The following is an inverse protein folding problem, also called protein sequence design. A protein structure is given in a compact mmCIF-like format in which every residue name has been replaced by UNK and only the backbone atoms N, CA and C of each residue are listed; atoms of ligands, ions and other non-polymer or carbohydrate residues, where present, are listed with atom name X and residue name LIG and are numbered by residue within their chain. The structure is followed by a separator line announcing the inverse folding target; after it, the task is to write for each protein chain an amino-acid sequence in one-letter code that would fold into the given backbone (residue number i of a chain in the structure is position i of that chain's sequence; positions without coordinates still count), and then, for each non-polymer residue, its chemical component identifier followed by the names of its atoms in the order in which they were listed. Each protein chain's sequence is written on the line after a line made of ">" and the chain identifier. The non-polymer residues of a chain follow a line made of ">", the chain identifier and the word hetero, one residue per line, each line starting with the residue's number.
data_IF_089561904422
#
_entry.id   IF_089561904422
#
_cell.length_a   1.000
_cell.length_b   1.000
_cell.length_c   1.000
_cell.angle_alpha   90.00
_cell.angle_beta   90.00
_cell.angle_gamma   90.00
#
_symmetry.space_group_name_H-M   'P 1'
#
loop_
_entity.id
_entity.type
_entity.pdbx_description
1 polymer ?
#
# COMPACT_ATOMS: atom_id res chain seq x y z
N UNK A 1 -9.95 11.13 -10.87
CA UNK A 1 -10.12 10.08 -12.00
C UNK A 1 -10.80 10.84 -12.90
N UNK A 2 -11.53 11.04 -12.38
CA UNK A 2 -12.79 12.22 -13.74
C UNK A 2 -12.05 12.99 -14.39
N UNK A 3 -11.22 13.76 -14.03
CA UNK A 3 -10.22 14.73 -14.98
C UNK A 3 -9.31 13.78 -15.97
N UNK A 4 -9.05 12.67 -15.94
CA UNK A 4 -8.34 11.56 -16.78
C UNK A 4 -8.98 10.29 -17.34
N UNK A 5 -10.02 9.72 -16.95
CA UNK A 5 -11.00 8.82 -17.66
C UNK A 5 -12.50 9.13 -17.39
N UNK A 6 -13.20 9.85 -18.10
CA UNK A 6 -14.53 10.76 -18.16
C UNK A 6 -15.54 9.62 -18.42
N UNK A 7 -15.35 8.85 -19.39
CA UNK A 7 -16.38 8.20 -20.13
C UNK A 7 -17.36 7.44 -19.14
N UNK A 8 -18.88 7.22 -19.05
CA UNK A 8 -19.22 6.30 -18.30
C UNK A 8 -19.03 4.86 -18.22
N UNK A 9 -18.46 4.45 -19.23
CA UNK A 9 -18.48 2.49 -19.62
C UNK A 9 -17.52 2.12 -18.59
N UNK A 10 -16.02 3.53 -18.35
CA UNK A 10 -14.93 3.17 -17.65
C UNK A 10 -14.88 3.32 -15.81
N UNK A 11 -16.71 3.18 -15.45
CA UNK A 11 -16.73 3.50 -14.27
C UNK A 11 -16.00 2.59 -13.08
N UNK A 12 -15.93 1.38 -13.84
CA UNK A 12 -15.04 0.39 -13.03
C UNK A 12 -13.41 0.14 -12.93
N UNK A 13 -13.07 0.91 -13.64
CA UNK A 13 -11.67 1.37 -14.47
C UNK A 13 -11.42 2.06 -13.09
N UNK A 14 -12.26 3.46 -12.94
CA UNK A 14 -11.94 4.38 -12.25
C UNK A 14 -12.04 4.17 -10.70
N UNK A 15 -13.22 2.84 -10.33
CA UNK A 15 -12.99 2.66 -8.59
C UNK A 15 -12.23 1.79 -8.66
N UNK A 16 -11.19 1.22 -9.39
CA UNK A 16 -9.96 0.29 -9.19
C UNK A 16 -9.26 1.52 -8.75
N UNK A 17 -8.65 2.27 -9.90
CA UNK A 17 -8.12 3.32 -9.62
C UNK A 17 -7.87 3.96 -8.29
N UNK A 18 -8.90 3.96 -7.79
CA UNK A 18 -9.47 5.10 -6.73
C UNK A 18 -8.92 4.54 -5.48
N UNK A 19 -8.75 2.70 -5.81
CA UNK A 19 -8.95 1.67 -4.54
C UNK A 19 -7.22 1.90 -4.19
N UNK A 20 -6.63 2.02 -5.21
CA UNK A 20 -4.92 1.75 -5.75
C UNK A 20 -4.31 3.27 -5.29
N UNK A 21 -4.88 4.53 -5.63
CA UNK A 21 -4.46 5.84 -5.30
C UNK A 21 -4.76 5.83 -3.44
N UNK A 22 -5.83 5.33 -3.09
CA UNK A 22 -5.71 5.42 -1.82
C UNK A 22 -4.91 3.99 -0.76
N UNK A 23 -4.72 2.98 -1.46
CA UNK A 23 -3.51 2.10 -0.70
C UNK A 23 -2.24 3.18 -0.87
N UNK A 24 -1.96 3.47 -2.03
CA UNK A 24 -0.47 4.69 -2.12
C UNK A 24 -0.17 5.61 -1.49
N UNK A 25 -1.35 6.18 -1.31
CA UNK A 25 -1.42 7.01 0.18
C UNK A 25 -1.40 6.83 1.31
N UNK A 26 -2.09 6.12 1.78
CA UNK A 26 -1.68 5.35 3.31
C UNK A 26 -0.72 4.43 2.77
N UNK A 27 0.17 3.45 2.53
CA UNK A 27 1.51 3.54 2.57
C UNK A 27 2.74 4.62 2.61
N UNK A 28 2.53 5.23 1.53
CA UNK A 28 3.02 6.85 2.20
C UNK A 28 3.58 7.43 3.37
N UNK A 29 2.20 7.58 4.19
CA UNK A 29 1.46 7.87 5.77
C UNK A 29 1.94 7.15 6.59
N UNK A 30 1.87 5.07 5.95
CA UNK A 30 2.09 4.40 7.39
C UNK A 30 4.11 4.73 7.77
N UNK A 31 4.74 5.13 6.57
CA UNK A 31 5.88 4.62 6.37
C UNK A 31 6.99 6.03 6.92
N UNK A 32 6.12 7.23 6.09
CA UNK A 32 6.78 8.15 6.51
C UNK A 32 6.44 8.63 8.23
N UNK A 33 5.43 8.42 8.77
CA UNK A 33 4.77 9.31 9.88
C UNK A 33 4.05 8.41 10.85
N UNK A 34 3.38 6.89 10.45
CA UNK A 34 2.65 5.93 11.17
C UNK A 34 3.19 5.24 11.79
N UNK A 35 4.40 4.69 11.74
CA UNK A 35 5.06 3.31 11.55
C UNK A 35 6.60 3.14 12.20
N UNK A 36 6.70 2.39 12.94
CA UNK A 36 8.07 2.38 13.28
C UNK A 36 8.89 1.24 12.00
N UNK A 37 10.09 1.92 12.46
CA UNK A 37 11.36 0.78 10.99
C UNK A 37 10.89 -0.45 11.28
N UNK A 38 10.55 -1.26 12.12
CA UNK A 38 10.29 -2.38 13.10
C UNK A 38 8.89 -2.95 11.93
N UNK A 39 7.71 -2.34 12.73
CA UNK A 39 7.15 -2.11 12.25
C UNK A 39 6.10 -2.22 10.66
N UNK A 40 6.96 -1.48 10.41
CA UNK A 40 7.14 -1.45 8.16
C UNK A 40 7.47 -2.61 7.82
N UNK A 41 8.86 -2.84 8.35
CA UNK A 41 9.51 -3.92 7.97
C UNK A 41 8.34 -5.43 8.12
N UNK A 42 7.68 -5.49 9.06
CA UNK A 42 6.91 -6.75 9.17
C UNK A 42 5.95 -6.45 8.63
N UNK A 43 5.09 -5.46 8.01
CA UNK A 43 4.29 -4.72 7.41
C UNK A 43 4.60 -5.15 5.55
N UNK A 44 6.08 -4.59 5.53
CA UNK A 44 6.31 -5.30 4.21
C UNK A 44 6.37 -6.77 3.72
N UNK A 45 6.69 -7.49 4.84
CA UNK A 45 6.97 -9.01 4.76
C UNK A 45 5.47 -9.43 4.56
N UNK A 46 4.24 -9.20 5.39
CA UNK A 46 3.36 -9.89 5.02
C UNK A 46 2.87 -9.77 4.00
N UNK A 47 2.99 -8.21 3.50
CA UNK A 47 2.23 -7.90 2.00
C UNK A 47 3.01 -8.73 1.02
N UNK A 48 4.42 -9.06 1.11
CA UNK A 48 5.07 -9.42 -0.06
C UNK A 48 4.56 -11.43 -0.13
N UNK A 49 4.47 -11.83 1.00
CA UNK A 49 4.26 -12.93 1.20
C UNK A 49 2.92 -13.28 1.26
N UNK A 50 1.49 -12.25 1.40
CA UNK A 50 0.69 -12.67 1.40
C UNK A 50 -0.03 -13.12 2.71
N UNK A 51 0.74 -13.26 3.53
CA UNK A 51 0.43 -13.89 4.80
C UNK A 51 -0.07 -12.93 6.06
N UNK A 52 -0.93 -13.26 6.63
CA UNK A 52 -1.81 -11.77 8.00
C UNK A 52 -1.08 -12.59 9.13
N UNK A 53 -0.56 -13.90 9.35
CA UNK A 53 0.14 -14.15 10.63
C UNK A 53 1.25 -13.71 10.39
N UNK A 54 2.21 -13.01 9.83
CA UNK A 54 3.81 -12.67 9.97
C UNK A 54 3.23 -11.37 10.62
N UNK A 55 1.42 -10.67 10.59
CA UNK A 55 1.48 -9.66 10.87
C UNK A 55 1.02 -9.12 12.71
N UNK A 56 1.29 -10.70 13.18
CA UNK A 56 0.63 -10.64 14.99
C UNK A 56 1.94 -9.78 15.66
N UNK A 57 2.71 -9.41 15.67
CA UNK A 57 3.84 -8.31 16.07
C UNK A 57 3.19 -6.80 15.89
N UNK A 58 2.51 -6.60 14.49
CA UNK A 58 1.65 -5.24 14.94
C UNK A 58 0.79 -4.99 15.60
N UNK A 59 1.05 -3.64 15.72
CA UNK A 59 -0.03 -2.82 16.40
C UNK A 59 -1.94 -3.00 15.71
N UNK A 60 -2.20 -3.27 16.68
CA UNK A 60 -4.12 -3.41 16.12
C UNK A 60 -4.52 -2.58 15.17
N UNK A 61 -4.12 -1.45 15.16
CA UNK A 61 -4.55 -0.80 13.86
C UNK A 61 -3.99 -0.83 12.74
N UNK A 62 -2.45 -1.14 12.42
CA UNK A 62 -1.72 -1.58 11.15
C UNK A 62 -1.93 -3.17 11.22
N UNK A 63 -2.69 -3.92 12.26
CA UNK A 63 -3.24 -5.40 11.92
C UNK A 63 -4.45 -5.08 10.69
N UNK A 64 -5.06 -4.19 11.42
CA UNK A 64 -6.79 -3.84 10.81
C UNK A 64 -6.57 -3.42 9.15
N UNK A 65 -5.99 -2.18 9.09
CA UNK A 65 -4.94 -1.96 7.88
C UNK A 65 -4.61 -3.14 6.97
N UNK A 66 -3.61 -3.86 7.28
CA UNK A 66 -3.04 -4.75 6.32
C UNK A 66 -4.04 -6.08 6.13
N UNK A 67 -4.88 -6.32 6.84
CA UNK A 67 -5.79 -7.37 6.72
C UNK A 67 -6.71 -6.51 5.40
N UNK A 68 -7.18 -5.45 6.14
CA UNK A 68 -8.07 -4.36 5.15
C UNK A 68 -7.78 -4.28 3.46
N UNK A 69 -6.47 -4.61 3.59
CA UNK A 69 -5.90 -4.00 1.81
C UNK A 69 -5.52 -5.35 1.48
N UNK A 70 -5.53 -6.92 2.08
CA UNK A 70 -5.46 -7.90 1.84
C UNK A 70 -6.64 -8.23 0.94
N UNK A 71 -7.85 -8.21 2.03
CA UNK A 71 -9.50 -8.70 1.71
C UNK A 71 -9.75 -7.78 0.67
N UNK A 72 -9.51 -6.25 0.27
CA UNK A 72 -10.16 -5.51 -0.74
C UNK A 72 -9.16 -6.52 -1.91
N UNK A 73 -7.64 -6.16 -2.41
CA UNK A 73 -7.35 -7.15 -3.16
C UNK A 73 -7.78 -8.18 -3.92
N UNK A 74 -8.02 -8.91 -2.85
CA UNK A 74 -8.38 -10.37 -3.44
C UNK A 74 -9.91 -10.54 -4.05
N UNK A 75 -10.68 -9.18 -3.41
CA UNK A 75 -11.70 -9.06 -3.84
C UNK A 75 -11.82 -8.46 -5.47
N UNK A 76 -10.93 -7.58 -5.18
CA UNK A 76 -10.59 -6.97 -7.09
C UNK A 76 -9.90 -8.24 -7.61
N UNK A 77 -9.30 -8.73 -7.43
CA UNK A 77 -8.43 -10.47 -8.49
C UNK A 77 -9.88 -10.99 -8.37
N UNK A 78 -11.10 -11.23 -7.84
CA UNK A 78 -12.01 -12.13 -8.06
C UNK A 78 -13.14 -11.73 -8.80
N UNK A 79 -13.37 -9.97 -8.61
CA UNK A 79 -14.45 -9.38 -9.25
C UNK A 79 -13.77 -9.46 -10.95
N UNK A 80 -11.91 -9.13 -10.86
CA UNK A 80 -11.68 -9.23 -12.79
C UNK A 80 -11.92 -10.70 -13.48
N UNK A 81 -11.61 -11.45 -12.18
CA UNK A 81 -11.44 -13.10 -12.91
C UNK A 81 -13.24 -13.73 -13.12
N UNK A 82 -14.16 -12.58 -12.59
CA UNK A 82 -15.65 -13.04 -12.88
C UNK A 82 -15.71 -12.47 -13.97
N UNK A 83 -15.25 -11.70 -14.48
CA UNK A 83 -14.88 -10.33 -15.84
C UNK A 83 -14.35 -10.95 -16.57
N UNK A 84 -13.93 -12.32 -16.55
CA UNK A 84 -13.19 -13.11 -17.77
C UNK A 84 -11.19 -12.74 -18.24
N UNK A 85 -10.73 -11.29 -17.18
CA UNK A 85 -9.41 -10.94 -17.30
C UNK A 85 -8.39 -12.00 -17.21
N UNK A 86 -7.81 -12.03 -17.71
CA UNK A 86 -6.99 -12.70 -17.82
C UNK A 86 -5.36 -12.44 -17.24
N UNK A 87 -5.35 -11.29 -16.78
CA UNK A 87 -4.43 -10.41 -15.94
C UNK A 87 -4.73 -10.32 -14.20
N UNK A 88 -5.81 -11.06 -13.97
CA UNK A 88 -6.46 -10.90 -12.79
C UNK A 88 -5.61 -10.95 -11.52
N UNK A 89 -4.76 -11.88 -11.94
CA UNK A 89 -3.83 -12.14 -10.85
C UNK A 89 -2.32 -10.92 -10.91
N UNK A 90 -2.53 -10.36 -11.95
CA UNK A 90 -1.54 -9.23 -11.74
C UNK A 90 -1.92 -8.31 -10.34
N UNK A 91 -2.67 -7.94 -9.85
CA UNK A 91 -3.37 -7.12 -9.00
C UNK A 91 -2.24 -7.01 -7.76
N UNK A 92 -1.97 -8.35 -7.36
CA UNK A 92 -1.34 -8.48 -5.89
C UNK A 92 -0.09 -7.91 -6.73
N UNK A 93 0.78 -8.07 -7.48
CA UNK A 93 2.10 -7.69 -8.02
C UNK A 93 2.14 -6.01 -7.79
N UNK A 94 0.78 -5.94 -8.20
CA UNK A 94 0.97 -3.81 -8.98
C UNK A 94 0.58 -3.45 -7.28
N UNK A 95 -0.36 -4.24 -6.19
CA UNK A 95 0.11 -3.70 -4.41
C UNK A 95 1.60 -3.59 -4.61
N UNK A 96 2.03 -4.75 -4.38
CA UNK A 96 3.55 -5.07 -4.00
C UNK A 96 4.34 -3.75 -4.46
N UNK A 97 4.32 -3.72 -5.45
CA UNK A 97 5.32 -2.38 -6.73
C UNK A 97 4.39 -1.15 -5.95
N UNK A 98 3.47 -1.09 -5.33
CA UNK A 98 3.45 0.56 -4.70
C UNK A 98 4.08 0.21 -3.75
N UNK A 99 4.37 -0.68 -2.89
CA UNK A 99 4.77 -0.40 -1.23
C UNK A 99 6.09 -0.07 -1.85
N UNK A 100 6.61 1.33 -1.00
CA UNK A 100 7.72 1.79 -0.13
C UNK A 100 8.73 0.95 -0.19
N UNK A 101 10.21 1.18 -0.45
CA UNK A 101 11.21 0.30 -0.38
C UNK A 101 11.20 0.82 1.30
N UNK A 102 11.79 -0.92 1.76
CA UNK A 102 11.64 -0.81 3.18
C UNK A 102 12.80 0.40 3.60
N UNK A 103 12.52 0.89 4.43
CA UNK A 103 13.24 1.46 5.58
C UNK A 103 14.52 0.95 6.46
N UNK A 104 15.74 0.93 5.17
CA UNK A 104 17.03 1.03 6.10
C UNK A 104 17.29 2.12 7.24
N UNK A 105 18.21 1.38 7.99
CA UNK A 105 18.49 2.74 9.43
C UNK A 105 19.71 3.52 8.71
N UNK A 106 19.90 3.79 7.82
CA UNK A 106 20.94 4.90 6.86
C UNK A 106 19.85 5.83 6.31
N UNK A 107 19.01 5.36 5.34
CA UNK A 107 17.81 6.53 5.44
C UNK A 107 17.13 6.89 6.02
N UNK A 108 17.16 7.14 7.34
CA UNK A 108 16.27 7.69 8.67
C UNK A 108 17.66 8.57 8.89
N UNK A 109 18.80 8.49 9.13
CA UNK A 109 19.60 9.20 9.30
C UNK A 109 19.64 10.75 8.49
N UNK A 110 19.29 10.52 7.02
CA UNK A 110 19.55 11.62 6.53
C UNK A 110 18.57 12.15 6.17
N UNK A 111 17.65 11.66 6.34
CA UNK A 111 15.67 12.29 6.27
C UNK A 111 15.55 13.35 7.53
N UNK A 112 16.60 13.04 9.10
CA UNK A 112 16.39 13.87 10.49
C UNK A 112 17.44 14.74 9.81
N UNK A 113 18.16 14.89 9.42
CA UNK A 113 19.55 15.53 9.06
C UNK A 113 18.78 16.66 8.05
N UNK A 114 18.04 16.51 7.21
CA UNK A 114 17.34 17.25 6.39
C UNK A 114 16.52 18.27 7.24
N UNK A 115 15.22 17.47 8.12
CA UNK A 115 14.38 18.17 8.99
C UNK A 115 14.53 19.36 9.81
N UNK A 116 16.07 18.38 10.70
CA UNK A 116 16.57 19.66 11.66
C UNK A 116 17.26 20.62 10.99
N UNK A 117 17.73 21.07 9.33
CA UNK A 117 18.73 21.77 8.52
C UNK A 117 17.35 22.81 8.42
N UNK A 118 16.20 21.86 7.95
CA UNK A 118 14.60 23.12 7.59
C UNK A 118 13.94 23.86 8.43
N UNK A 119 14.51 23.26 9.68
CA UNK A 119 14.01 24.10 11.03
C UNK A 119 15.09 25.40 11.71
N UNK A 120 16.06 25.18 11.38
CA UNK A 120 17.51 26.03 12.13
C UNK A 120 17.15 27.05 11.15
N UNK A 121 16.75 27.35 9.99
CA UNK A 121 16.99 28.55 9.29
C UNK A 121 15.51 29.11 8.97
#
# INVERSE_FOLDING_TARGET
>A
MLGVIHEPYYSYSRIMMTKFLVFANFFNDLYNNYSTTEESNIFTAAMERWDEQIAHQLSAGLKVLLVSIMNTTNKIEEELKLQGNMHAELVKKMVNKILPAPRDHSTLRDHYHLYIYLHIL
#
